data_IF_473523455956
#
_entry.id   IF_473523455956
#
_cell.length_a   1.000
_cell.length_b   1.000
_cell.length_c   1.000
_cell.angle_alpha   90.00
_cell.angle_beta   90.00
_cell.angle_gamma   90.00
#
_symmetry.space_group_name_H-M   'P 1'
#
loop_
_entity.id
_entity.type
_entity.pdbx_description
1 polymer ?
#
# COMPACT_ATOMS: atom_id res chain seq x y z
N UNK A 1 1.35 23.27 -12.32
CA UNK A 1 2.04 23.29 -10.84
C UNK A 1 0.71 22.00 -9.82
N UNK A 2 1.18 21.03 -9.83
CA UNK A 2 0.14 20.07 -8.78
C UNK A 2 0.13 20.70 -8.08
N UNK A 3 -0.90 21.47 -7.21
CA UNK A 3 -0.90 21.47 -5.93
C UNK A 3 -0.71 20.61 -4.55
N UNK A 4 -0.16 20.68 -4.01
CA UNK A 4 0.00 20.05 -2.53
C UNK A 4 -1.09 20.04 -1.76
N UNK A 5 -2.60 19.01 -1.99
CA UNK A 5 -3.33 18.94 -1.19
C UNK A 5 -3.31 17.78 -0.82
N UNK A 6 -2.45 17.44 -0.03
CA UNK A 6 -2.79 15.97 0.84
C UNK A 6 -4.10 16.08 1.47
N UNK A 7 -5.67 15.74 1.60
CA UNK A 7 -6.89 15.84 2.18
C UNK A 7 -5.97 15.66 3.58
N UNK A 8 -7.29 15.77 4.71
CA UNK A 8 -6.89 15.73 5.95
C UNK A 8 -6.61 14.34 6.85
N UNK A 9 -7.83 13.37 5.76
CA UNK A 9 -7.47 11.56 5.50
C UNK A 9 -6.57 11.69 5.08
N UNK A 10 -5.48 11.81 3.78
CA UNK A 10 -4.00 10.98 3.62
C UNK A 10 -3.23 12.01 4.35
N UNK A 11 -3.23 12.86 5.31
CA UNK A 11 -2.36 13.34 6.41
C UNK A 11 -2.55 12.05 7.82
N UNK A 12 -3.18 11.80 7.96
CA UNK A 12 -3.85 11.19 9.49
C UNK A 12 -3.05 9.48 8.68
N UNK A 13 -3.36 8.98 7.76
CA UNK A 13 -2.74 8.12 7.14
C UNK A 13 -1.72 7.98 7.14
N UNK A 14 -1.15 8.98 6.78
CA UNK A 14 0.31 8.53 6.42
C UNK A 14 1.12 8.95 8.49
N UNK A 15 0.70 9.42 9.13
CA UNK A 15 1.07 9.92 10.53
C UNK A 15 0.66 7.92 11.07
N UNK A 16 -0.54 7.24 10.95
CA UNK A 16 -0.84 6.14 11.57
C UNK A 16 0.08 5.39 10.79
N UNK A 17 0.77 5.40 9.71
CA UNK A 17 1.06 4.18 8.79
C UNK A 17 2.74 4.08 9.48
N UNK A 18 3.37 5.46 9.44
CA UNK A 18 4.86 5.93 10.48
C UNK A 18 4.60 5.28 11.75
N UNK A 19 3.15 5.73 12.75
CA UNK A 19 3.18 5.12 14.02
C UNK A 19 3.16 3.33 13.95
N UNK A 20 2.38 2.74 13.12
CA UNK A 20 2.65 1.42 13.15
C UNK A 20 4.05 0.73 12.61
N UNK A 21 4.49 1.47 11.45
CA UNK A 21 6.12 0.50 11.35
C UNK A 21 6.75 0.95 12.40
N UNK A 22 6.97 2.08 13.42
CA UNK A 22 7.70 2.01 14.74
C UNK A 22 7.31 0.85 15.76
N UNK A 23 6.32 0.78 15.93
CA UNK A 23 5.48 -0.36 16.75
C UNK A 23 5.90 -1.61 15.95
N UNK A 24 5.92 -2.48 14.87
CA UNK A 24 6.30 -3.39 14.19
C UNK A 24 8.11 -3.57 14.43
N UNK A 25 8.91 -2.50 14.00
CA UNK A 25 10.07 -2.58 14.09
C UNK A 25 10.57 -2.71 15.74
N UNK A 26 9.96 -2.36 16.67
CA UNK A 26 10.02 -2.36 18.23
C UNK A 26 9.60 -3.74 18.18
N UNK A 27 8.76 -4.15 18.13
CA UNK A 27 8.37 -5.73 18.10
C UNK A 27 9.55 -7.00 17.80
N UNK A 28 9.91 -6.29 16.17
CA UNK A 28 10.67 -7.32 15.67
C UNK A 28 11.88 -7.60 16.61
N UNK A 29 12.31 -6.28 16.69
CA UNK A 29 13.88 -6.20 17.80
C UNK A 29 13.86 -7.53 18.82
N UNK A 30 12.46 -7.18 19.51
CA UNK A 30 12.32 -8.18 20.56
C UNK A 30 12.16 -9.47 20.47
N UNK A 31 11.41 -9.97 19.68
CA UNK A 31 11.39 -11.35 19.30
C UNK A 31 12.80 -12.20 18.85
N UNK A 32 14.00 -11.18 18.69
CA UNK A 32 14.81 -11.73 17.85
C UNK A 32 15.24 -12.38 16.69
N UNK A 33 13.84 -11.82 15.75
CA UNK A 33 13.74 -12.21 14.73
C UNK A 33 14.64 -11.79 13.53
N UNK A 34 15.36 -12.12 13.03
CA UNK A 34 16.95 -11.89 12.20
C UNK A 34 15.96 -11.35 10.74
N UNK A 35 15.09 -11.95 10.14
CA UNK A 35 14.17 -11.60 9.14
C UNK A 35 13.12 -10.46 9.64
N UNK A 36 13.80 -9.53 8.57
CA UNK A 36 12.96 -8.23 8.31
C UNK A 36 11.80 -8.04 8.03
N UNK A 37 10.45 -7.76 9.33
CA UNK A 37 9.55 -7.78 9.16
C UNK A 37 8.90 -6.50 8.03
N UNK A 38 8.44 -6.63 6.94
CA UNK A 38 7.95 -5.32 6.28
C UNK A 38 6.57 -5.26 6.35
N UNK A 39 5.89 -4.12 6.51
CA UNK A 39 5.21 -3.63 6.51
C UNK A 39 4.43 -3.51 4.69
N UNK A 40 2.88 -4.47 4.21
CA UNK A 40 2.71 -4.37 2.74
C UNK A 40 2.52 -2.47 2.88
N UNK A 41 2.73 -2.14 1.16
CA UNK A 41 2.53 -0.50 1.04
C UNK A 41 1.04 -0.71 0.95
N UNK A 42 0.43 1.06 1.48
CA UNK A 42 -1.07 1.42 1.89
C UNK A 42 -1.75 1.04 0.99
N UNK A 43 -1.83 0.82 -0.77
CA UNK A 43 -2.71 0.19 -1.60
C UNK A 43 -2.81 -1.17 -1.93
N UNK A 44 -1.86 -1.93 -1.15
CA UNK A 44 -2.01 -3.96 -0.63
C UNK A 44 -3.32 -3.70 -0.33
N UNK A 45 -4.00 -4.40 -1.02
CA UNK A 45 -5.39 -4.65 -0.77
C UNK A 45 -7.14 -3.57 -0.60
N UNK A 46 -6.72 -2.12 -0.95
CA UNK A 46 -7.31 -1.29 -0.81
C UNK A 46 -7.85 -1.66 -1.21
N UNK A 47 -9.55 -1.30 -0.12
CA UNK A 47 -10.77 -1.08 -1.02
C UNK A 47 -11.83 -0.09 -1.01
N UNK A 48 -10.82 1.45 -0.52
CA UNK A 48 -11.49 2.10 -0.91
C UNK A 48 -10.54 3.46 -1.84
N UNK A 49 -11.15 4.08 -2.55
CA UNK A 49 -10.84 5.89 -3.09
C UNK A 49 -10.00 4.73 -4.33
N UNK A 50 -9.03 5.72 -4.57
CA UNK A 50 -8.14 5.37 -5.79
C UNK A 50 -7.60 3.57 -6.19
N UNK A 51 -7.73 3.06 -4.98
CA UNK A 51 -7.23 1.27 -4.79
C UNK A 51 -8.38 0.31 -5.40
N UNK A 52 -9.58 0.81 -4.72
CA UNK A 52 -10.66 -0.19 -5.16
C UNK A 52 -10.55 -0.87 -6.19
N UNK A 53 -10.28 -0.23 -7.47
CA UNK A 53 -10.12 -0.45 -8.83
C UNK A 53 -8.72 -1.81 -9.36
N UNK A 54 -7.94 -1.10 -8.76
CA UNK A 54 -6.61 -2.02 -8.58
C UNK A 54 -5.84 -2.48 -8.16
N UNK A 55 -5.40 -4.17 -8.25
CA UNK A 55 -4.71 -4.68 -7.53
C UNK A 55 -3.25 -4.02 -7.22
N UNK A 56 -2.91 -3.98 -6.17
CA UNK A 56 -1.41 -3.75 -5.78
C UNK A 56 -0.89 -4.90 -5.07
N UNK A 57 0.59 -5.33 -5.29
CA UNK A 57 1.00 -6.94 -4.05
C UNK A 57 1.77 -5.77 -3.48
N UNK A 58 2.41 -6.61 -2.34
CA UNK A 58 3.05 -6.11 -1.30
C UNK A 58 4.06 -4.75 -1.71
N UNK A 59 4.79 -4.70 -2.22
CA UNK A 59 5.85 -3.89 -3.03
C UNK A 59 5.04 -2.61 -3.56
N UNK A 60 3.63 -2.41 -3.95
CA UNK A 60 3.14 -1.49 -4.29
C UNK A 60 3.03 -1.60 -5.70
N UNK A 61 3.42 -2.90 -6.52
CA UNK A 61 3.53 -3.05 -8.34
C UNK A 61 1.88 -3.16 -8.50
N UNK A 62 1.15 -2.36 -9.74
CA UNK A 62 -0.04 -2.53 -9.87
C UNK A 62 0.11 -4.02 -10.67
N UNK A 63 -1.05 -4.99 -10.01
CA UNK A 63 -1.18 -6.23 -10.87
C UNK A 63 -2.36 -6.76 -11.00
N UNK A 64 -1.98 -6.19 -12.86
CA UNK A 64 -3.41 -6.50 -14.07
C UNK A 64 -4.13 -7.88 -13.21
N UNK A 65 -5.34 -7.72 -13.04
CA UNK A 65 -6.15 -8.89 -12.90
C UNK A 65 -5.90 -9.78 -14.45
N UNK A 66 -5.67 -10.97 -14.68
CA UNK A 66 -5.78 -11.03 -15.82
C UNK A 66 -6.77 -11.63 -16.76
N UNK A 67 -7.92 -10.84 -15.96
CA UNK A 67 -9.19 -10.96 -16.54
C UNK A 67 -9.28 -9.49 -17.62
N UNK A 68 -8.59 -8.48 -17.69
CA UNK A 68 -8.04 -7.48 -18.20
C UNK A 68 -7.44 -7.84 -19.72
N UNK A 69 -6.56 -9.13 -20.00
CA UNK A 69 -5.68 -9.19 -20.79
C UNK A 69 -6.34 -9.15 -22.58
N UNK A 70 -7.50 -9.69 -22.30
CA UNK A 70 -8.50 -10.44 -23.29
C UNK A 70 -8.89 -9.29 -23.76
N UNK A 71 -9.19 -7.80 -23.40
CA UNK A 71 -10.32 -6.53 -23.66
C UNK A 71 -9.73 -5.92 -24.17
N UNK A 72 -7.94 -5.76 -24.23
CA UNK A 72 -6.95 -4.59 -25.01
C UNK A 72 -6.59 -5.01 -26.21
N UNK A 73 -7.06 -6.20 -26.47
CA UNK A 73 -6.68 -6.57 -27.90
C UNK A 73 -7.45 -6.69 -29.08
N UNK A 74 -8.42 -5.96 -28.84
CA UNK A 74 -9.48 -5.23 -29.84
C UNK A 74 -9.78 -3.74 -29.57
N UNK A 75 -8.74 -2.75 -29.61
CA UNK A 75 -8.73 -1.64 -30.24
C UNK A 75 -7.62 -0.65 -31.11
#
# INVERSE_FOLDING_TARGET
>A
MLSGRTSSNGRIRKTFILHVCLVVDKEAGMIGNEEQVTLPKPAFHGTVGLFEYVQFNLFGVCTMQENYKNSFKFH
#
